data_IF_081759422142
#
_entry.id   IF_081759422142
#
_cell.length_a   1.000
_cell.length_b   1.000
_cell.length_c   1.000
_cell.angle_alpha   90.00
_cell.angle_beta   90.00
_cell.angle_gamma   90.00
#
_symmetry.space_group_name_H-M   'P 1'
#
loop_
_entity.id
_entity.type
_entity.pdbx_description
1 polymer ?
#
# COMPACT_ATOMS: atom_id res chain seq x y z
N UNK A 1 -9.12 -7.25 18.24
CA UNK A 1 -9.66 -7.77 16.83
C UNK A 1 -9.23 -9.11 16.81
N UNK A 2 -10.46 -9.71 16.29
CA UNK A 2 -10.89 -11.36 16.44
C UNK A 2 -10.09 -11.48 15.08
N UNK A 3 -9.38 -12.13 15.07
CA UNK A 3 -8.45 -12.99 13.74
C UNK A 3 -9.49 -13.94 12.91
N UNK A 4 -10.00 -13.53 11.50
CA UNK A 4 -10.37 -14.47 11.22
C UNK A 4 -9.78 -15.23 10.57
N UNK A 5 -10.09 -16.76 10.06
CA UNK A 5 -9.58 -18.20 9.42
C UNK A 5 -9.15 -17.41 8.34
N UNK A 6 -7.73 -17.60 7.85
CA UNK A 6 -7.44 -16.99 6.49
C UNK A 6 -7.09 -18.52 5.86
N UNK A 7 -7.63 -18.62 4.25
CA UNK A 7 -7.52 -19.30 3.65
C UNK A 7 -6.57 -18.98 2.22
N UNK A 8 -5.61 -19.71 1.49
CA UNK A 8 -4.94 -19.30 0.22
C UNK A 8 -4.73 -20.63 -0.11
N UNK A 9 -3.79 -20.71 -1.41
CA UNK A 9 -3.46 -21.45 -1.87
C UNK A 9 -3.45 -21.32 -3.32
N UNK A 10 -3.26 -22.39 -4.08
CA UNK A 10 -3.40 -22.29 -6.15
C UNK A 10 -4.10 -23.37 -6.43
N UNK A 11 -4.16 -23.97 -7.78
CA UNK A 11 -4.81 -24.71 -8.44
C UNK A 11 -4.09 -26.56 -7.60
N UNK A 12 -3.20 -26.62 -7.12
CA UNK A 12 -2.85 -27.61 -6.49
C UNK A 12 -3.12 -27.71 -4.72
N UNK A 13 -2.82 -26.65 -4.24
CA UNK A 13 -2.24 -26.79 -2.79
C UNK A 13 -3.32 -25.77 -2.02
N UNK A 14 -4.08 -26.02 -1.07
CA UNK A 14 -4.61 -25.13 -0.32
C UNK A 14 -4.44 -24.90 1.25
N UNK A 15 -3.89 -23.74 1.49
CA UNK A 15 -3.46 -23.57 3.04
C UNK A 15 -4.58 -22.97 3.81
N UNK A 16 -4.67 -23.47 4.99
CA UNK A 16 -5.97 -22.45 6.13
C UNK A 16 -4.91 -22.44 7.48
N UNK A 17 -5.27 -20.98 7.85
CA UNK A 17 -4.95 -20.60 8.85
C UNK A 17 -5.47 -20.22 9.57
N UNK A 18 -5.74 -21.27 11.33
CA UNK A 18 -6.75 -21.03 12.15
C UNK A 18 -6.27 -19.56 13.00
N UNK A 19 -7.38 -19.25 13.84
CA UNK A 19 -7.52 -18.11 14.62
C UNK A 19 -6.34 -17.44 15.49
N UNK A 20 -5.91 -19.18 15.69
CA UNK A 20 -4.60 -19.07 16.68
C UNK A 20 -3.14 -18.26 15.95
N UNK A 21 -3.46 -18.55 14.43
CA UNK A 21 -1.96 -18.24 13.23
C UNK A 21 -1.11 -19.16 13.70
N UNK A 22 -0.93 -20.12 14.89
CA UNK A 22 0.29 -20.83 15.10
C UNK A 22 0.51 -21.93 14.35
N UNK A 23 -0.24 -22.35 13.02
CA UNK A 23 0.05 -23.25 11.89
C UNK A 23 -1.03 -23.24 10.75
N UNK A 24 -0.31 -23.64 9.67
CA UNK A 24 -0.96 -23.60 8.39
C UNK A 24 -1.10 -25.14 8.21
N UNK A 25 -2.66 -25.71 8.10
CA UNK A 25 -3.14 -26.65 7.35
C UNK A 25 -2.97 -26.35 6.05
N UNK A 26 -2.33 -27.59 5.39
CA UNK A 26 -2.15 -27.45 3.69
C UNK A 26 -2.69 -29.08 3.34
N UNK A 27 -3.93 -28.53 2.79
CA UNK A 27 -4.80 -29.70 1.66
C UNK A 27 -4.48 -29.59 0.00
N UNK A 28 -4.83 -30.47 -0.23
CA UNK A 28 -4.48 -31.20 -1.44
C UNK A 28 -6.06 -29.93 -2.22
N UNK A 29 -6.50 -28.81 -3.23
CA UNK A 29 -7.08 -28.32 -3.40
C UNK A 29 -7.98 -29.36 -4.40
N UNK A 30 -7.32 -30.18 -5.54
CA UNK A 30 -8.16 -31.12 -6.05
C UNK A 30 -8.57 -32.05 -5.23
N UNK A 31 -8.95 -32.74 -4.35
CA UNK A 31 -9.41 -33.67 -3.81
C UNK A 31 -10.54 -33.12 -2.13
N UNK A 32 -8.94 -32.33 -1.78
CA UNK A 32 -9.42 -31.11 -0.01
C UNK A 32 -9.29 -32.61 0.70
N UNK A 33 -8.02 -33.38 0.17
CA UNK A 33 -7.58 -34.25 1.12
C UNK A 33 -6.52 -33.57 1.99
N UNK A 34 -6.69 -33.84 3.24
CA UNK A 34 -4.94 -33.38 4.57
C UNK A 34 -4.07 -33.74 3.85
N UNK A 35 -2.85 -33.10 3.82
CA UNK A 35 -1.70 -33.55 3.47
C UNK A 35 -0.66 -33.14 4.39
N UNK A 36 -0.59 -32.08 5.51
CA UNK A 36 0.44 -31.86 6.19
C UNK A 36 -0.11 -30.68 7.22
N UNK A 37 0.59 -29.82 7.93
CA UNK A 37 0.53 -29.35 9.18
C UNK A 37 1.84 -28.53 9.22
N UNK A 38 1.63 -27.29 8.84
CA UNK A 38 2.89 -26.21 8.27
C UNK A 38 3.19 -25.55 10.08
N UNK A 39 4.35 -25.98 11.36
CA UNK A 39 3.75 -24.70 12.38
C UNK A 39 4.38 -23.46 11.95
N UNK A 40 3.79 -22.31 12.22
CA UNK A 40 3.92 -21.05 11.99
C UNK A 40 4.42 -20.01 13.49
N UNK A 41 5.56 -19.17 13.34
CA UNK A 41 5.64 -18.51 14.37
C UNK A 41 5.28 -16.96 13.83
N UNK A 42 4.21 -16.73 13.46
CA UNK A 42 3.21 -15.31 12.90
C UNK A 42 3.88 -14.74 13.66
N UNK A 43 3.62 -12.98 14.01
CA UNK A 43 3.83 -11.86 14.51
C UNK A 43 2.24 -11.99 14.35
N UNK A 44 1.39 -12.26 16.08
CA UNK A 44 -0.03 -11.77 16.12
C UNK A 44 -0.30 -10.62 15.40
N UNK A 45 0.42 -9.07 15.86
CA UNK A 45 -0.40 -8.22 15.07
C UNK A 45 0.07 -8.06 13.96
N UNK A 46 0.38 -8.64 13.08
CA UNK A 46 0.74 -8.83 11.55
C UNK A 46 -0.62 -9.49 10.52
N UNK A 47 -1.10 -9.21 9.60
CA UNK A 47 -1.62 -10.42 9.14
C UNK A 47 -1.20 -10.71 8.02
N UNK A 48 -0.90 -12.48 7.43
CA UNK A 48 -0.03 -12.53 6.43
C UNK A 48 -0.67 -12.36 5.53
N UNK A 49 0.08 -12.37 4.15
CA UNK A 49 -0.43 -12.04 2.66
C UNK A 49 0.19 -13.23 1.73
N UNK A 50 -0.68 -13.42 0.88
CA UNK A 50 -0.80 -14.60 0.34
C UNK A 50 -0.37 -14.41 -1.73
N UNK A 51 -0.07 -15.47 -2.22
CA UNK A 51 0.45 -15.12 -3.55
C UNK A 51 0.18 -16.80 -4.05
N UNK A 52 -0.30 -17.26 -4.36
CA UNK A 52 -1.06 -18.11 -4.50
C UNK A 52 -0.88 -19.20 -3.57
N UNK A 53 0.19 -20.29 -3.35
CA UNK A 53 0.51 -21.20 -2.35
C UNK A 53 1.69 -19.96 -1.78
N UNK A 54 1.97 -19.49 -1.81
CA UNK A 54 3.23 -18.53 -1.00
C UNK A 54 2.74 -18.02 -0.14
N UNK A 55 3.19 -18.29 0.90
CA UNK A 55 2.71 -16.99 2.36
C UNK A 55 3.83 -16.30 2.74
N UNK A 56 4.02 -15.12 3.05
CA UNK A 56 4.55 -13.81 3.46
C UNK A 56 4.22 -13.69 4.12
N UNK A 57 4.60 -13.40 5.56
CA UNK A 57 4.50 -13.35 7.06
C UNK A 57 5.52 -12.66 7.57
N UNK A 58 5.51 -12.09 8.91
CA UNK A 58 6.54 -11.70 10.05
C UNK A 58 6.35 -12.87 11.27
N UNK A 59 7.62 -12.98 10.90
CA UNK A 59 8.19 -13.37 12.71
C UNK A 59 8.45 -12.33 13.50
N UNK A 60 8.28 -12.50 14.86
CA UNK A 60 9.06 -11.73 15.93
C UNK A 60 9.87 -12.36 16.91
N UNK A 61 10.55 -12.68 16.92
CA UNK A 61 11.30 -13.24 17.88
C UNK A 61 10.90 -12.91 19.40
N UNK A 62 11.16 -13.26 20.65
CA UNK A 62 11.27 -12.75 22.24
C UNK A 62 12.54 -11.89 22.14
N UNK A 63 13.25 -11.76 21.42
CA UNK A 63 14.44 -10.83 21.51
C UNK A 63 13.93 -9.47 20.62
N UNK A 64 12.16 -9.10 20.24
CA UNK A 64 11.82 -7.89 19.64
C UNK A 64 12.63 -7.68 18.18
N UNK A 65 13.30 -9.03 17.63
CA UNK A 65 13.73 -8.68 16.04
C UNK A 65 12.45 -9.36 15.05
N UNK A 66 12.24 -8.27 14.00
CA UNK A 66 11.31 -9.16 12.94
C UNK A 66 11.69 -9.26 11.94
N UNK A 67 11.37 -10.45 11.52
CA UNK A 67 12.07 -11.00 10.55
C UNK A 67 11.04 -11.02 8.93
N UNK A 68 11.26 -11.08 7.86
CA UNK A 68 10.16 -11.64 6.66
C UNK A 68 10.66 -12.69 6.49
N UNK A 69 9.50 -13.56 6.20
CA UNK A 69 9.21 -14.82 5.97
C UNK A 69 8.89 -15.20 4.44
N UNK A 70 9.03 -16.55 3.59
CA UNK A 70 7.98 -16.53 2.50
C UNK A 70 8.23 -17.92 2.37
N UNK A 71 6.99 -18.75 2.96
CA UNK A 71 6.86 -19.75 3.24
C UNK A 71 6.03 -20.65 1.70
N UNK A 72 6.77 -21.40 1.02
CA UNK A 72 6.01 -22.42 0.23
C UNK A 72 4.98 -23.10 0.86
N UNK A 73 3.78 -23.39 1.14
CA UNK A 73 3.24 -24.39 1.38
C UNK A 73 3.16 -25.70 0.78
N UNK A 74 3.68 -25.84 -0.45
CA UNK A 74 3.71 -27.27 -1.25
C UNK A 74 4.74 -27.50 -0.90
N UNK A 75 6.11 -26.95 -0.82
CA UNK A 75 7.35 -27.70 -0.64
C UNK A 75 7.71 -27.76 1.19
N UNK A 76 6.93 -26.44 2.02
CA UNK A 76 7.07 -26.44 3.65
C UNK A 76 8.36 -25.94 3.28
N UNK A 77 8.96 -25.04 2.70
CA UNK A 77 10.53 -24.28 1.94
C UNK A 77 9.88 -23.17 2.97
N UNK A 78 10.93 -22.04 3.78
CA UNK A 78 10.93 -20.75 3.32
C UNK A 78 11.86 -20.58 2.71
N UNK A 79 11.44 -19.62 1.97
CA UNK A 79 12.53 -18.88 0.83
C UNK A 79 13.57 -18.05 1.05
N UNK A 80 12.83 -17.24 1.62
CA UNK A 80 13.98 -16.21 3.01
C UNK A 80 14.46 -16.34 3.85
N UNK A 81 14.72 -17.82 4.15
CA UNK A 81 15.15 -18.18 5.63
C UNK A 81 16.87 -17.55 5.41
N UNK A 82 17.37 -17.75 4.52
CA UNK A 82 18.68 -17.52 4.59
C UNK A 82 19.39 -16.09 4.01
N UNK A 83 18.24 -15.18 3.73
CA UNK A 83 18.23 -13.83 3.91
C UNK A 83 18.41 -12.93 4.48
N UNK A 84 17.98 -13.42 5.73
CA UNK A 84 17.71 -12.42 7.03
C UNK A 84 17.52 -11.12 6.61
N UNK A 85 16.43 -10.91 6.21
CA UNK A 85 15.72 -9.55 6.04
C UNK A 85 14.42 -9.26 7.51
N UNK A 86 14.93 -8.24 7.68
CA UNK A 86 14.46 -7.78 9.01
C UNK A 86 13.89 -6.69 8.67
N UNK A 87 12.69 -6.51 9.38
CA UNK A 87 11.63 -5.45 8.86
C UNK A 87 11.31 -4.93 9.77
N UNK A 88 11.19 -3.38 9.38
CA UNK A 88 9.59 -2.64 10.65
C UNK A 88 8.89 -2.98 11.41
N UNK A 89 8.23 -2.98 12.51
CA UNK A 89 7.60 -3.78 13.56
C UNK A 89 6.18 -3.79 12.64
N UNK A 90 5.67 -2.26 12.16
CA UNK A 90 4.16 -2.06 12.35
C UNK A 90 3.77 -2.02 10.81
N UNK A 91 4.71 -1.68 9.91
CA UNK A 91 3.75 -2.02 8.11
C UNK A 91 5.05 -1.66 7.38
N UNK A 92 6.24 -2.16 7.45
CA UNK A 92 7.47 -2.76 6.72
C UNK A 92 7.20 -3.90 5.64
N UNK A 93 5.96 -4.05 5.30
CA UNK A 93 5.86 -5.12 4.65
C UNK A 93 4.53 -5.11 3.72
N UNK A 94 4.68 -5.17 2.26
CA UNK A 94 3.52 -5.26 1.34
C UNK A 94 3.42 -6.35 0.15
N UNK A 95 2.31 -6.78 -0.15
CA UNK A 95 2.25 -7.42 -1.43
C UNK A 95 1.82 -6.36 -2.56
N UNK A 96 2.73 -6.62 -3.62
CA UNK A 96 2.32 -5.91 -4.87
C UNK A 96 2.22 -6.69 -6.00
N UNK A 97 0.86 -6.63 -7.02
CA UNK A 97 1.00 -7.62 -8.05
C UNK A 97 2.13 -8.05 -8.71
N UNK A 98 1.98 -8.85 -9.61
CA UNK A 98 3.20 -10.06 -10.58
C UNK A 98 3.95 -10.73 -10.08
N UNK A 99 3.33 -11.29 -8.57
CA UNK A 99 4.44 -11.98 -8.02
C UNK A 99 5.77 -11.26 -6.73
N UNK A 100 4.98 -10.02 -6.42
CA UNK A 100 6.23 -9.06 -5.75
C UNK A 100 5.42 -8.83 -4.83
N UNK A 101 6.63 -8.13 -3.84
CA UNK A 101 6.49 -7.98 -2.37
C UNK A 101 7.36 -6.77 -2.30
N UNK A 102 6.83 -5.28 -1.45
CA UNK A 102 8.17 -4.71 -0.87
C UNK A 102 8.20 -4.65 0.84
N UNK A 103 9.43 -4.11 0.87
CA UNK A 103 9.85 -4.27 2.32
C UNK A 103 10.52 -3.13 2.40
N UNK A 104 10.14 -2.46 3.63
CA UNK A 104 11.45 -1.66 4.34
C UNK A 104 11.28 -2.25 5.43
N UNK A 105 13.12 -2.40 5.57
CA UNK A 105 13.45 -3.07 6.31
C UNK A 105 14.14 -2.04 7.58
N UNK A 106 15.23 -2.73 8.84
CA UNK A 106 15.46 -2.07 9.58
C UNK A 106 16.66 -0.97 9.31
N UNK A 107 17.49 -1.92 8.38
CA UNK A 107 18.62 -0.74 7.84
C UNK A 107 17.98 0.36 7.18
N UNK A 108 16.52 0.54 6.91
CA UNK A 108 16.35 1.98 5.77
C UNK A 108 16.59 1.70 4.38
N UNK A 109 16.47 0.15 4.15
CA UNK A 109 16.22 -0.24 2.58
C UNK A 109 14.86 -0.32 2.15
N UNK A 110 14.86 0.34 1.14
CA UNK A 110 13.77 -0.54 0.30
C UNK A 110 14.26 -1.75 -0.37
N UNK A 111 13.29 -3.22 -0.42
CA UNK A 111 13.54 -4.06 -0.96
C UNK A 111 12.07 -4.39 -1.58
N UNK A 112 12.35 -4.72 -3.10
CA UNK A 112 11.20 -5.80 -3.58
C UNK A 112 12.05 -7.14 -4.44
N UNK A 113 10.78 -7.95 -3.61
CA UNK A 113 11.53 -9.32 -3.47
C UNK A 113 10.19 -9.83 -4.69
N UNK A 114 11.01 -10.55 -5.42
CA UNK A 114 10.54 -11.57 -6.06
C UNK A 114 9.19 -12.94 -5.18
N UNK A 115 7.72 -12.72 -5.20
CA UNK A 115 7.55 -13.73 -3.97
C UNK A 115 7.05 -15.19 -4.81
N UNK A 116 7.35 -15.28 -5.82
CA UNK A 116 7.71 -17.11 -6.79
C UNK A 116 9.08 -17.26 -6.24
N UNK A 117 9.94 -17.11 -6.63
CA UNK A 117 11.37 -17.29 -5.89
C UNK A 117 12.37 -16.96 -5.07
N UNK A 118 11.61 -15.96 -4.60
CA UNK A 118 12.31 -15.10 -3.11
C UNK A 118 13.35 -14.76 -3.44
N UNK A 119 13.97 -14.08 -4.87
CA UNK A 119 15.08 -13.28 -4.76
C UNK A 119 14.41 -11.84 -4.31
N UNK A 120 15.64 -11.39 -4.24
CA UNK A 120 15.64 -9.88 -3.92
C UNK A 120 15.90 -9.11 -5.43
N UNK A 121 14.60 -8.56 -5.86
CA UNK A 121 14.91 -8.16 -7.50
C UNK A 121 15.95 -7.03 -7.35
N UNK A 122 15.74 -5.87 -6.68
CA UNK A 122 16.66 -4.53 -6.22
C UNK A 122 16.12 -4.25 -4.33
N UNK A 123 17.19 -3.69 -3.88
CA UNK A 123 17.33 -2.94 -2.93
C UNK A 123 17.87 -1.52 -3.39
N UNK A 124 17.20 -0.22 -2.27
CA UNK A 124 17.41 1.17 -2.44
C UNK A 124 17.50 1.44 -0.84
N UNK A 125 18.87 2.03 -0.98
CA UNK A 125 18.88 3.08 0.46
C UNK A 125 18.38 4.38 0.74
N UNK A 126 17.44 4.14 1.49
CA UNK A 126 16.59 5.47 1.81
C UNK A 126 17.29 5.95 3.25
N UNK A 127 18.09 5.61 3.46
CA UNK A 127 18.46 6.47 5.08
C UNK A 127 18.35 7.88 4.91
N UNK A 128 19.60 8.47 3.94
CA UNK A 128 19.08 9.83 3.93
C UNK A 128 17.70 10.71 3.62
N UNK A 129 16.95 9.82 3.38
CA UNK A 129 15.79 9.92 2.62
C UNK A 129 14.72 10.39 3.81
N UNK A 130 14.45 9.60 4.64
CA UNK A 130 13.83 9.03 5.73
C UNK A 130 13.71 10.13 6.85
N UNK A 131 12.15 10.54 7.53
CA UNK A 131 12.36 11.63 8.51
C UNK A 131 12.77 10.79 10.10
N UNK A 132 13.56 11.37 11.18
CA UNK A 132 14.75 10.68 11.93
C UNK A 132 13.41 10.18 12.79
N UNK A 133 12.02 10.57 12.83
CA UNK A 133 10.95 9.50 13.75
C UNK A 133 10.39 8.16 13.75
N UNK A 134 10.62 7.40 14.61
CA UNK A 134 10.33 6.00 14.69
C UNK A 134 9.17 5.13 14.45
N UNK A 135 8.29 5.91 14.18
CA UNK A 135 7.18 5.37 13.86
C UNK A 135 6.57 5.43 12.48
N UNK A 136 7.57 4.66 11.77
CA UNK A 136 7.75 4.67 10.03
C UNK A 136 6.24 3.12 9.32
N UNK A 137 5.72 3.83 8.22
CA UNK A 137 5.03 2.76 7.49
C UNK A 137 5.17 3.12 6.42
N UNK A 138 4.69 1.85 6.06
CA UNK A 138 4.57 2.05 3.97
C UNK A 138 3.32 1.69 3.68
N UNK A 139 3.17 2.22 2.37
CA UNK A 139 2.30 1.91 1.44
C UNK A 139 2.71 2.22 0.10
N UNK A 140 2.02 0.99 -0.61
CA UNK A 140 2.55 1.03 -2.21
C UNK A 140 1.22 0.59 -3.23
N UNK A 141 1.75 1.16 -4.08
CA UNK A 141 0.49 0.50 -5.47
C UNK A 141 1.44 0.69 -6.49
N UNK A 142 0.82 -0.50 -7.52
CA UNK A 142 1.57 -0.41 -8.64
C UNK A 142 0.89 0.02 -10.24
N UNK A 143 1.42 0.55 -11.18
CA UNK A 143 0.63 1.10 -12.03
C UNK A 143 1.88 1.18 -13.69
N UNK A 144 1.39 0.26 -14.18
CA UNK A 144 1.85 0.37 -15.41
C UNK A 144 3.63 0.28 -15.68
N UNK A 145 4.21 -0.61 -15.06
CA UNK A 145 5.37 -1.30 -14.57
C UNK A 145 6.06 -0.65 -14.09
N UNK A 146 5.21 0.62 -13.30
CA UNK A 146 6.34 1.23 -11.65
C UNK A 146 5.54 0.99 -10.69
N UNK A 147 6.25 0.93 -9.83
CA UNK A 147 5.88 0.89 -8.23
C UNK A 147 5.86 2.48 -7.28
N UNK A 148 4.39 2.78 -6.82
CA UNK A 148 4.37 4.16 -6.06
C UNK A 148 4.42 3.83 -4.70
N UNK A 149 5.44 4.07 -3.94
CA UNK A 149 5.82 3.70 -2.44
C UNK A 149 5.70 5.11 -1.93
N UNK A 150 5.30 5.13 -0.86
CA UNK A 150 5.03 6.11 0.33
C UNK A 150 5.92 5.51 1.46
N UNK A 151 6.57 6.22 2.20
CA UNK A 151 6.93 5.90 3.41
C UNK A 151 6.86 7.36 4.59
N UNK A 152 6.15 7.25 5.70
CA UNK A 152 5.77 8.42 6.28
C UNK A 152 5.60 7.79 8.28
N UNK A 153 5.19 8.82 8.50
CA UNK A 153 5.18 8.82 10.01
C UNK A 153 3.52 8.15 10.07
N UNK A 154 3.37 7.05 10.86
CA UNK A 154 2.56 6.81 11.10
C UNK A 154 1.09 7.19 12.12
N UNK A 155 1.36 8.52 12.67
CA UNK A 155 1.16 9.30 13.96
C UNK A 155 -0.10 9.39 13.97
N UNK A 156 -1.49 9.04 12.52
CA UNK A 156 -2.71 8.40 12.35
C UNK A 156 -3.07 7.13 11.61
N UNK A 157 -3.08 5.94 11.89
CA UNK A 157 -3.83 5.31 11.13
C UNK A 157 -5.50 4.96 11.47
N UNK A 158 -5.79 6.14 10.18
CA UNK A 158 -7.14 5.99 9.86
C UNK A 158 -7.13 4.66 8.72
N UNK A 159 -7.65 3.73 9.57
CA UNK A 159 -7.23 2.51 8.41
C UNK A 159 -8.69 2.25 7.63
N UNK A 160 -8.98 3.06 6.87
CA UNK A 160 -10.23 3.09 5.41
C UNK A 160 -10.04 1.13 5.21
N UNK A 161 -10.81 0.25 5.38
CA UNK A 161 -11.30 -0.33 4.92
C UNK A 161 -12.10 -0.45 3.34
N UNK A 162 -11.08 -0.68 2.29
CA UNK A 162 -11.96 -1.07 1.02
C UNK A 162 -13.18 -2.22 1.14
N UNK A 163 -14.47 -1.97 1.00
CA UNK A 163 -15.30 -2.97 0.85
C UNK A 163 -14.43 -4.31 0.53
N UNK A 164 -13.38 -4.36 -0.41
CA UNK A 164 -13.70 -5.87 -0.62
C UNK A 164 -12.12 -6.27 0.36
N UNK A 165 -12.07 -5.64 1.32
CA UNK A 165 -11.27 -6.01 3.08
C UNK A 165 -9.74 -6.21 2.20
N UNK A 166 -9.29 -5.91 1.58
CA UNK A 166 -7.81 -6.17 1.36
C UNK A 166 -6.98 -4.77 1.47
N UNK A 167 -7.18 -3.59 1.61
CA UNK A 167 -6.33 -2.49 1.62
C UNK A 167 -7.17 -1.36 2.93
N UNK A 168 -5.66 -1.31 3.77
CA UNK A 168 -6.37 0.23 4.41
C UNK A 168 -5.58 1.10 3.89
N UNK A 169 -5.83 2.44 3.69
CA UNK A 169 -5.26 3.55 3.33
C UNK A 169 -5.00 4.20 4.64
N UNK A 170 -3.57 3.69 4.57
CA UNK A 170 -2.57 4.35 6.13
C UNK A 170 -2.42 5.81 5.83
N UNK A 171 -3.16 6.77 6.36
CA UNK A 171 -2.05 8.32 6.40
C UNK A 171 -0.83 8.47 6.97
N UNK A 172 0.18 8.39 5.84
CA UNK A 172 1.20 8.84 6.09
C UNK A 172 1.35 10.14 6.64
N UNK A 173 2.06 11.04 7.43
CA UNK A 173 2.21 11.50 7.00
C UNK A 173 4.26 12.11 7.41
N UNK A 174 4.00 13.67 6.76
CA UNK A 174 5.41 14.17 6.96
C UNK A 174 6.47 13.06 6.00
N UNK A 175 6.34 12.36 4.84
CA UNK A 175 6.31 11.32 4.57
C UNK A 175 7.32 11.40 2.96
N UNK A 176 7.72 10.26 2.29
CA UNK A 176 8.25 10.64 1.37
C UNK A 176 7.42 9.77 0.19
N UNK A 177 7.43 10.11 -0.99
CA UNK A 177 6.97 9.73 -1.90
C UNK A 177 8.17 9.03 -2.73
N UNK A 178 7.95 7.84 -3.22
CA UNK A 178 9.17 7.08 -4.25
C UNK A 178 7.87 6.45 -5.47
N UNK A 179 8.46 7.16 -7.06
CA UNK A 179 8.74 6.34 -8.17
C UNK A 179 9.87 5.40 -8.34
N UNK A 180 9.69 3.89 -8.79
CA UNK A 180 10.38 2.99 -8.82
C UNK A 180 9.76 1.69 -9.93
N UNK A 181 10.28 2.06 -11.00
CA UNK A 181 10.91 0.69 -11.91
C UNK A 181 11.00 -0.13 -11.77
N UNK A 182 9.76 -1.02 -11.83
CA UNK A 182 10.00 -2.50 -11.48
C UNK A 182 10.46 -3.82 -11.99
N UNK A 183 10.93 -3.32 -12.98
CA UNK A 183 11.33 -4.33 -14.25
C UNK A 183 12.79 -4.27 -13.60
N UNK A 184 13.50 -2.55 -13.56
CA UNK A 184 14.90 -2.46 -13.04
C UNK A 184 15.75 -2.29 -12.13
N UNK A 185 14.39 -2.07 -11.08
CA UNK A 185 14.61 -1.43 -9.79
C UNK A 185 14.86 -0.26 -9.65
N UNK A 186 15.14 0.87 -11.17
CA UNK A 186 15.74 2.17 -10.81
C UNK A 186 14.55 3.04 -10.40
N UNK A 187 15.07 4.00 -9.43
CA UNK A 187 14.97 4.89 -8.63
C UNK A 187 14.40 5.78 -9.77
N UNK A 188 13.12 6.23 -10.28
CA UNK A 188 12.99 7.54 -11.32
C UNK A 188 13.00 8.89 -10.57
N UNK A 189 12.19 8.73 -9.65
CA UNK A 189 12.00 10.29 -8.70
C UNK A 189 11.77 9.70 -7.18
N UNK A 190 11.72 10.77 -6.29
CA UNK A 190 11.37 11.19 -4.91
C UNK A 190 11.61 11.99 -4.35
N UNK A 191 10.11 12.66 -3.77
CA UNK A 191 9.40 13.55 -3.23
C UNK A 191 8.84 13.63 -1.83
N UNK A 192 8.91 14.59 -1.33
CA UNK A 192 8.76 14.70 0.13
C UNK A 192 6.85 15.19 0.08
N UNK A 193 6.53 14.43 0.80
CA UNK A 193 4.95 15.01 1.09
C UNK A 193 4.42 14.97 2.05
N UNK A 194 3.50 15.99 2.59
CA UNK A 194 3.19 16.07 3.68
C UNK A 194 2.07 15.31 4.25
N UNK A 195 1.28 14.75 3.58
CA UNK A 195 0.33 13.47 3.83
C UNK A 195 0.09 13.28 2.14
N UNK A 196 0.45 11.60 2.32
CA UNK A 196 -0.48 11.32 1.26
C UNK A 196 -1.29 10.02 0.87
N UNK A 197 -1.79 9.80 0.24
CA UNK A 197 -2.35 8.59 0.36
C UNK A 197 -2.98 8.43 -1.01
N UNK A 198 -2.26 7.23 -1.75
CA UNK A 198 -3.10 6.70 -3.03
C UNK A 198 -4.01 5.93 -3.59
N UNK A 199 -4.64 6.33 -4.04
CA UNK A 199 -6.27 5.56 -4.28
C UNK A 199 -5.87 4.45 -5.23
N UNK A 200 -6.65 3.35 -4.84
CA UNK A 200 -6.64 2.33 -5.81
C UNK A 200 -7.96 3.05 -7.31
N UNK A 201 -6.94 3.14 -8.00
CA UNK A 201 -7.68 3.53 -9.68
C UNK A 201 -8.55 2.35 -10.20
N UNK A 202 -9.73 2.42 -10.24
CA UNK A 202 -10.22 1.99 -11.35
C UNK A 202 -10.58 2.07 -13.00
N UNK A 203 -10.44 1.06 -13.91
CA UNK A 203 -10.64 1.20 -15.29
C UNK A 203 -9.32 1.35 -15.68
N UNK A 204 -8.74 2.24 -16.88
CA UNK A 204 -7.73 2.22 -17.77
C UNK A 204 -6.27 2.70 -17.12
N UNK A 205 -5.76 1.30 -16.94
CA UNK A 205 -4.14 1.48 -16.86
C UNK A 205 -3.79 2.59 -17.15
N UNK A 206 -3.65 3.72 -17.09
CA UNK A 206 -3.02 5.05 -16.65
C UNK A 206 -1.86 4.88 -16.59
N UNK A 207 -0.57 5.82 -17.32
CA UNK A 207 0.74 6.05 -16.14
C UNK A 207 0.58 7.10 -15.22
N UNK A 208 -0.52 7.90 -14.62
CA UNK A 208 -0.50 8.85 -14.08
C UNK A 208 -1.06 8.64 -12.77
N UNK A 209 -0.58 9.21 -11.59
CA UNK A 209 -0.56 8.89 -10.42
C UNK A 209 -1.77 9.78 -9.34
N UNK A 210 -1.98 9.53 -9.34
CA UNK A 210 -3.60 10.01 -8.47
C UNK A 210 -2.99 9.91 -7.05
N UNK A 211 -2.69 11.31 -6.01
CA UNK A 211 -2.30 11.29 -4.73
C UNK A 211 -3.35 12.21 -3.86
N UNK A 212 -3.91 12.56 -3.13
CA UNK A 212 -4.34 13.12 -2.25
C UNK A 212 -3.57 13.23 -0.91
N UNK A 213 -3.97 14.66 -0.04
CA UNK A 213 -3.53 15.31 0.95
C UNK A 213 -4.94 15.80 1.65
N UNK A 214 -4.80 15.77 3.20
CA UNK A 214 -5.77 16.60 4.16
C UNK A 214 -4.72 17.31 3.97
N UNK A 215 -5.74 18.78 3.95
CA UNK A 215 -4.75 19.55 4.04
C UNK A 215 -5.10 20.50 5.56
N UNK A 216 -4.01 20.50 6.21
CA UNK A 216 -4.38 21.15 7.64
C UNK A 216 -5.76 21.88 7.84
N UNK A 217 -6.32 21.55 8.83
CA UNK A 217 -7.97 22.38 9.00
C UNK A 217 -7.44 23.75 9.43
N UNK A 218 -6.54 23.97 10.05
CA UNK A 218 -6.07 25.34 10.29
C UNK A 218 -5.71 25.92 9.23
N UNK A 219 -4.99 26.04 8.33
CA UNK A 219 -4.84 26.17 7.45
C UNK A 219 -6.01 26.70 5.87
N UNK A 220 -6.49 25.64 6.24
CA UNK A 220 -8.19 25.73 5.79
C UNK A 220 -9.26 26.89 6.01
N UNK A 221 -9.18 26.92 7.18
CA UNK A 221 -10.17 27.87 7.78
C UNK A 221 -9.59 29.28 7.85
N UNK A 222 -8.63 28.91 7.86
CA UNK A 222 -8.15 30.47 7.60
C UNK A 222 -8.38 31.28 6.25
N UNK A 223 -8.43 30.64 5.18
CA UNK A 223 -8.35 30.85 3.71
C UNK A 223 -9.61 31.25 3.21
N UNK A 224 -10.93 30.38 4.02
CA UNK A 224 -12.54 30.49 3.35
C UNK A 224 -13.61 31.48 3.86
N UNK A 225 -13.21 31.93 5.01
CA UNK A 225 -14.29 32.72 6.29
C UNK A 225 -15.62 31.71 6.20
N UNK A 226 -15.59 30.51 6.25
CA UNK A 226 -16.81 29.56 6.22
C UNK A 226 -17.73 29.64 7.14
N UNK A 227 -18.91 29.52 6.70
CA UNK A 227 -20.08 30.11 7.54
C UNK A 227 -20.05 29.02 8.49
N UNK A 228 -20.92 29.53 9.88
CA UNK A 228 -20.71 29.06 10.64
C UNK A 228 -21.26 27.17 10.52
N UNK A 229 -22.09 27.50 10.29
CA UNK A 229 -22.80 25.87 9.70
C UNK A 229 -22.23 24.86 8.87
N UNK A 230 -21.64 25.27 8.43
CA UNK A 230 -20.24 24.62 7.51
C UNK A 230 -19.17 23.69 8.73
N UNK A 231 -19.05 24.81 9.61
CA UNK A 231 -17.68 24.40 10.56
C UNK A 231 -18.62 23.09 11.73
N UNK A 232 -19.75 22.99 11.90
CA UNK A 232 -20.70 22.18 12.90
C UNK A 232 -20.50 20.65 11.96
N UNK A 233 -20.69 20.27 10.68
CA UNK A 233 -19.94 19.67 9.59
C UNK A 233 -18.58 18.96 9.60
N UNK A 234 -17.72 18.42 9.84
CA UNK A 234 -16.40 18.23 9.89
C UNK A 234 -16.22 18.03 8.55
N UNK A 235 -16.23 18.82 7.85
CA UNK A 235 -15.47 19.54 5.96
C UNK A 235 -14.29 19.29 6.47
N UNK A 236 -13.15 18.50 5.46
CA UNK A 236 -12.05 18.92 5.40
C UNK A 236 -11.52 19.23 4.01
N UNK A 237 -10.77 20.19 3.76
CA UNK A 237 -10.41 20.42 2.30
C UNK A 237 -9.19 18.96 1.75
N UNK A 238 -9.59 18.03 1.23
CA UNK A 238 -8.75 17.17 0.00
C UNK A 238 -8.04 18.04 -0.99
N UNK A 239 -6.85 18.01 -0.80
CA UNK A 239 -5.69 18.57 -1.85
C UNK A 239 -5.13 17.50 -2.87
N UNK A 240 -5.93 17.26 -3.97
CA UNK A 240 -5.20 15.73 -5.22
C UNK A 240 -4.43 16.49 -5.85
N UNK A 241 -3.67 15.93 -6.54
CA UNK A 241 -2.44 16.17 -7.09
C UNK A 241 -2.48 14.81 -8.19
N UNK A 242 -2.66 15.00 -9.24
CA UNK A 242 -1.96 14.48 -10.01
C UNK A 242 -0.71 14.41 -10.92
N UNK A 243 0.06 13.46 -11.02
CA UNK A 243 1.22 13.79 -11.08
C UNK A 243 2.19 12.67 -12.27
N UNK A 244 2.84 13.13 -13.12
CA UNK A 244 3.74 12.84 -14.48
C UNK A 244 3.94 11.56 -13.48
N UNK A 245 4.28 10.19 -13.88
CA UNK A 245 5.12 8.86 -13.68
C UNK A 245 6.31 8.95 -13.77
N UNK A 246 7.33 9.93 -14.50
CA UNK A 246 8.29 9.63 -15.35
C UNK A 246 8.74 10.88 -14.23
N UNK A 247 8.64 12.03 -14.09
CA UNK A 247 8.97 12.98 -13.84
C UNK A 247 9.17 13.69 -12.51
N UNK A 248 7.55 12.87 -11.86
CA UNK A 248 6.81 13.24 -10.50
C UNK A 248 6.70 14.79 -11.13
N UNK A 249 6.21 15.56 -11.37
CA UNK A 249 6.16 16.73 -11.90
C UNK A 249 4.21 16.22 -11.47
N UNK A 250 3.78 17.54 -10.93
CA UNK A 250 2.33 18.14 -10.77
C UNK A 250 1.56 18.45 -11.70
N UNK A 251 1.17 17.43 -12.68
CA UNK A 251 0.36 18.23 -14.06
C UNK A 251 -1.37 18.65 -13.49
N UNK A 252 -1.52 18.63 -12.38
CA UNK A 252 -2.81 19.32 -12.10
C UNK A 252 -3.12 18.79 -10.79
N UNK A 253 -3.86 20.05 -10.16
CA UNK A 253 -3.68 19.98 -8.13
C UNK A 253 -4.93 20.89 -8.02
N UNK A 254 -5.97 20.32 -7.54
CA UNK A 254 -7.15 20.45 -7.14
C UNK A 254 -7.70 20.57 -5.57
N UNK A 255 -8.31 21.69 -4.97
CA UNK A 255 -8.50 21.61 -3.76
C UNK A 255 -10.32 21.21 -3.57
N UNK A 256 -10.65 20.46 -2.84
CA UNK A 256 -11.92 19.90 -3.14
C UNK A 256 -12.10 20.00 -1.49
N UNK A 257 -13.68 20.52 -0.95
CA UNK A 257 -14.37 20.28 0.11
C UNK A 257 -15.07 18.75 0.05
N UNK A 258 -14.88 18.03 0.92
CA UNK A 258 -15.14 16.65 1.27
C UNK A 258 -15.44 16.52 2.90
N UNK A 259 -16.33 15.92 2.84
CA UNK A 259 -16.69 15.52 4.44
C UNK A 259 -15.95 14.21 4.72
N UNK A 260 -15.32 13.12 4.07
CA UNK A 260 -14.91 11.95 4.43
C UNK A 260 -14.05 11.82 2.96
N UNK A 261 -13.25 10.73 2.84
CA UNK A 261 -12.19 10.28 2.09
C UNK A 261 -13.23 9.90 0.72
N UNK A 262 -12.69 9.91 -0.73
CA UNK A 262 -12.85 9.31 -1.76
C UNK A 262 -13.16 8.28 -1.14
N UNK A 263 -14.79 7.53 -1.78
CA UNK A 263 -14.92 6.25 -2.07
C UNK A 263 -14.73 5.03 -3.54
N UNK A 264 -14.23 5.67 -4.28
CA UNK A 264 -14.01 5.30 -5.20
C UNK A 264 -13.70 6.44 -5.94
N UNK A 265 -12.27 6.00 -6.98
CA UNK A 265 -11.07 6.58 -7.93
C UNK A 265 -11.53 5.50 -9.19
N UNK A 266 -12.37 6.53 -10.19
CA UNK A 266 -12.18 5.96 -11.76
C UNK A 266 -11.26 6.32 -12.76
N UNK A 267 -10.53 6.01 -13.55
CA UNK A 267 -10.17 6.52 -14.68
C UNK A 267 -10.42 6.08 -15.84
N UNK A 268 -10.23 7.19 -17.11
CA UNK A 268 -10.96 7.11 -18.03
C UNK A 268 -9.77 7.92 -19.12
N UNK A 269 -9.12 6.77 -19.64
CA UNK A 269 -8.25 7.32 -20.77
C UNK A 269 -8.64 7.80 -21.60
N UNK A 270 -9.67 7.64 -22.31
CA UNK A 270 -10.20 7.86 -23.59
C UNK A 270 -10.45 9.11 -23.60
N UNK A 271 -10.82 9.84 -22.58
CA UNK A 271 -11.46 11.47 -21.86
C UNK A 271 -10.62 11.89 -21.14
N UNK A 272 -9.35 11.61 -20.48
CA UNK A 272 -8.55 11.85 -20.01
C UNK A 272 -8.37 12.60 -18.71
N UNK A 273 -9.75 11.69 -18.12
CA UNK A 273 -10.13 12.05 -16.89
C UNK A 273 -9.77 11.39 -15.63
N UNK A 274 -9.62 11.62 -14.81
CA UNK A 274 -10.18 11.25 -13.29
C UNK A 274 -11.42 11.53 -12.44
N UNK A 275 -12.59 10.56 -12.16
CA UNK A 275 -13.89 10.88 -11.72
C UNK A 275 -13.25 10.10 -10.48
N UNK A 276 -13.49 10.89 -9.18
CA UNK A 276 -13.41 11.23 -7.89
C UNK A 276 -15.19 10.90 -7.66
N UNK A 277 -15.43 9.72 -6.92
CA UNK A 277 -16.72 9.54 -6.41
C UNK A 277 -16.72 9.61 -4.54
N UNK A 278 -17.28 10.41 -4.37
CA UNK A 278 -17.25 10.88 -2.61
C UNK A 278 -18.61 10.58 -1.92
N UNK A 279 -18.73 10.22 -0.91
CA UNK A 279 -20.56 10.18 -0.04
C UNK A 279 -21.52 10.99 -0.90
N UNK A 280 -20.66 12.04 -1.37
CA UNK A 280 -21.98 13.87 -1.56
C UNK A 280 -21.62 14.07 -2.71
N UNK A 281 -20.72 13.92 -3.26
CA UNK A 281 -20.54 14.64 -4.65
C UNK A 281 -19.60 14.10 -5.55
N UNK A 282 -19.24 14.36 -6.94
CA UNK A 282 -18.22 13.81 -7.67
C UNK A 282 -17.76 14.98 -8.73
N UNK A 283 -16.10 14.89 -8.29
CA UNK A 283 -15.14 15.63 -8.88
C UNK A 283 -14.00 15.09 -9.85
N UNK A 284 -14.58 15.19 -11.14
CA UNK A 284 -13.66 15.12 -12.47
C UNK A 284 -12.67 15.90 -12.53
N UNK A 285 -11.49 15.15 -12.70
CA UNK A 285 -10.21 15.93 -12.66
C UNK A 285 -9.79 15.83 -14.07
N UNK A 286 -9.35 16.64 -15.19
CA UNK A 286 -9.15 16.66 -16.64
C UNK A 286 -7.40 17.21 -16.54
N UNK A 287 -6.80 15.95 -17.37
CA UNK A 287 -5.57 15.98 -17.72
C UNK A 287 -4.53 16.45 -18.55
N UNK A 288 -6.14 16.37 -19.76
CA UNK A 288 -5.37 16.82 -21.28
C UNK A 288 -5.17 18.26 -21.67
N UNK A 289 -4.62 18.66 -22.57
CA UNK A 289 -4.63 20.28 -23.14
C UNK A 289 -6.20 20.27 -23.31
N UNK A 290 -6.34 21.63 -22.24
CA UNK A 290 -6.75 21.87 -22.12
C UNK A 290 -7.50 22.83 -23.88
N UNK A 291 -8.64 22.06 -24.40
CA UNK A 291 -9.07 22.58 -25.60
C UNK A 291 -9.70 24.58 -25.21
N UNK A 292 -8.59 24.96 -25.84
CA UNK A 292 -8.90 26.61 -25.94
C UNK A 292 -10.05 27.10 -26.33
N UNK A 293 -11.24 27.16 -25.62
CA UNK A 293 -12.35 28.40 -25.65
C UNK A 293 -13.77 27.05 -25.93
N UNK A 294 -14.11 26.74 -24.45
CA UNK A 294 -15.39 26.10 -24.13
C UNK A 294 -15.72 27.18 -22.66
#
# INVERSE_FOLDING_TARGET
>A
MALQPYIFGDSDVTGVIGVQQNACAVYSTRTGQFLREIPLETDPFSAPESDGRRLLFRRITTAGTSSIHLLDISSGIDLLKDKNISSLRQSGLLHLPEHRAVVLTTDEELKILNTETGEIEFALDVTDRLPADRGRALTAVTRDGLAFVSIGDIRSLDSVYSADGRYSFDRLADGRLFCIHLETGRLLWDQRTVACQMPRVLGDPGSLILSWSWLDPNIFQARQNLEPRLRARRYRSLKIDLRHPQTGEILASNDILVAREPLRVRHDAKRQEYLLETDRSRVTISYGPKEPGR
#
